data_IF_834338443570
#
_entry.id   IF_834338443570
#
_cell.length_a   1.000
_cell.length_b   1.000
_cell.length_c   1.000
_cell.angle_alpha   90.00
_cell.angle_beta   90.00
_cell.angle_gamma   90.00
#
_symmetry.space_group_name_H-M   'P 1'
#
loop_
_entity.id
_entity.type
_entity.pdbx_description
1 polymer ?
#
# COMPACT_ATOMS: atom_id res chain seq x y z
N UNK A 1 -8.32 -2.27 -2.70
CA UNK A 1 -8.29 -3.63 -2.69
C UNK A 1 -7.06 -4.36 -2.40
N UNK A 2 -6.51 -4.20 -3.46
CA UNK A 2 -4.90 -5.17 -2.65
C UNK A 2 -4.04 -4.89 -1.69
N UNK A 3 -4.17 -3.50 -1.26
CA UNK A 3 -3.52 -3.05 0.26
C UNK A 3 -4.58 -3.65 1.40
N UNK A 4 -6.10 -4.14 1.27
CA UNK A 4 -6.80 -4.47 2.33
C UNK A 4 -6.02 -6.61 2.10
N UNK A 5 -6.23 -6.47 0.51
CA UNK A 5 -5.31 -7.80 0.81
C UNK A 5 -4.06 -8.67 1.31
N UNK A 6 -3.13 -7.27 1.11
CA UNK A 6 -2.02 -7.54 1.93
C UNK A 6 -1.71 -7.64 3.25
N UNK A 7 -2.86 -6.38 3.75
CA UNK A 7 -3.35 -5.95 5.14
C UNK A 7 -3.46 -6.87 5.84
N UNK A 8 -4.25 -8.51 5.48
CA UNK A 8 -4.55 -9.26 6.46
C UNK A 8 -3.05 -9.99 6.49
N UNK A 9 -2.13 -10.00 5.65
CA UNK A 9 -1.18 -10.94 6.23
C UNK A 9 -1.13 -12.55 5.55
N UNK A 10 -0.50 -12.49 4.66
CA UNK A 10 -0.53 -13.65 3.69
C UNK A 10 -1.28 -13.72 2.48
N UNK A 11 -2.23 -12.40 2.47
CA UNK A 11 -2.73 -11.92 1.78
C UNK A 11 -4.73 -12.37 2.16
N UNK A 12 -4.72 -12.60 3.36
CA UNK A 12 -5.62 -13.89 4.27
C UNK A 12 -5.94 -15.31 3.91
N UNK A 13 -4.54 -15.64 3.86
CA UNK A 13 -3.80 -16.86 3.71
C UNK A 13 -3.16 -17.69 5.50
N UNK A 14 -3.44 -18.79 5.48
CA UNK A 14 -2.61 -19.06 7.04
C UNK A 14 -1.56 -19.39 6.60
N UNK A 15 -0.98 -20.27 5.39
CA UNK A 15 0.47 -19.75 4.70
C UNK A 15 1.01 -18.56 3.97
N UNK A 16 1.89 -17.96 4.55
CA UNK A 16 1.85 -16.61 3.62
C UNK A 16 3.38 -17.09 2.29
N UNK A 17 3.23 -18.12 2.46
CA UNK A 17 4.07 -18.03 1.03
C UNK A 17 4.08 -17.87 -0.23
N UNK A 18 2.88 -18.41 -0.45
CA UNK A 18 2.33 -18.41 -2.06
C UNK A 18 1.96 -17.22 -2.25
N UNK A 19 1.56 -16.47 -1.09
CA UNK A 19 1.47 -14.68 -0.70
C UNK A 19 2.58 -14.03 -1.43
N UNK A 20 3.50 -14.36 -0.85
CA UNK A 20 5.00 -14.09 -0.91
C UNK A 20 5.21 -13.68 -1.86
N UNK A 21 5.47 -15.28 -2.68
CA UNK A 21 5.77 -15.58 -4.04
C UNK A 21 5.00 -14.72 -4.94
N UNK A 22 3.81 -14.78 -4.92
CA UNK A 22 2.84 -13.95 -6.23
C UNK A 22 3.79 -12.08 -5.84
N UNK A 23 3.49 -11.87 -4.46
CA UNK A 23 4.03 -10.66 -4.38
C UNK A 23 5.08 -10.51 -5.06
N UNK A 24 6.31 -11.50 -4.79
CA UNK A 24 7.64 -11.09 -5.25
C UNK A 24 7.72 -10.98 -6.62
N UNK A 25 6.84 -11.47 -7.94
CA UNK A 25 6.71 -11.52 -8.93
C UNK A 25 6.06 -10.28 -9.43
N UNK A 26 4.85 -9.49 -8.58
CA UNK A 26 4.20 -8.60 -8.87
C UNK A 26 5.34 -7.43 -8.82
N UNK A 27 5.92 -7.23 -7.55
CA UNK A 27 7.03 -6.36 -7.29
C UNK A 27 8.08 -6.30 -8.56
N UNK A 28 8.85 -7.63 -8.54
CA UNK A 28 9.85 -7.83 -10.08
C UNK A 28 9.35 -7.40 -10.98
N UNK A 29 8.26 -7.60 -11.44
CA UNK A 29 7.57 -7.07 -13.09
C UNK A 29 7.28 -5.88 -12.83
N UNK A 30 6.49 -5.39 -11.83
CA UNK A 30 6.16 -3.65 -11.58
C UNK A 30 7.88 -3.25 -11.53
N UNK A 31 8.70 -3.45 -11.42
CA UNK A 31 10.08 -2.30 -11.25
C UNK A 31 10.41 -2.48 -13.10
N UNK A 32 10.32 -3.50 -13.54
CA UNK A 32 10.77 -3.80 -15.11
C UNK A 32 9.82 -3.04 -16.03
N UNK A 33 8.83 -3.06 -15.50
CA UNK A 33 7.67 -2.49 -17.03
C UNK A 33 7.53 -0.99 -15.94
N UNK A 34 7.78 -0.81 -15.00
CA UNK A 34 8.16 1.27 -14.35
C UNK A 34 8.74 2.04 -15.24
N UNK A 35 9.96 1.28 -15.83
CA UNK A 35 10.79 1.81 -17.18
C UNK A 35 9.60 2.74 -18.28
N UNK A 36 9.40 1.30 -18.46
CA UNK A 36 8.07 1.60 -19.84
C UNK A 36 6.38 2.09 -19.63
N UNK A 37 6.21 2.27 -18.36
CA UNK A 37 5.15 2.48 -18.38
C UNK A 37 4.55 3.99 -18.51
N UNK A 38 5.37 4.57 -18.49
CA UNK A 38 4.95 6.38 -19.40
C UNK A 38 4.63 6.24 -21.13
N UNK A 39 5.36 5.59 -21.57
CA UNK A 39 5.37 4.80 -23.17
C UNK A 39 4.00 4.28 -23.00
N UNK A 40 3.76 3.45 -22.64
CA UNK A 40 2.59 2.44 -22.45
C UNK A 40 1.57 3.26 -22.26
N UNK A 41 1.70 4.04 -21.23
CA UNK A 41 0.24 4.83 -20.74
C UNK A 41 -0.20 5.71 -21.55
N UNK A 42 0.79 6.78 -22.49
CA UNK A 42 0.60 7.19 -23.21
C UNK A 42 0.09 7.11 -24.60
N UNK A 43 0.66 5.50 -25.16
CA UNK A 43 0.13 4.89 -26.01
C UNK A 43 -1.38 4.35 -26.22
N UNK A 44 -1.82 3.67 -24.74
CA UNK A 44 -2.52 3.14 -24.65
C UNK A 44 -3.98 4.53 -24.53
N UNK A 45 -3.48 5.83 -23.61
CA UNK A 45 -4.43 6.99 -23.43
C UNK A 45 -4.47 6.45 -21.80
N UNK A 46 -4.89 7.25 -21.26
CA UNK A 46 -5.55 7.63 -19.33
C UNK A 46 -6.28 6.45 -19.27
N UNK A 47 -7.61 6.82 -19.55
CA UNK A 47 -8.45 5.73 -19.53
C UNK A 47 -8.28 4.38 -19.60
N UNK A 48 -7.86 3.87 -20.72
CA UNK A 48 -7.61 2.52 -21.05
C UNK A 48 -6.91 2.03 -19.87
N UNK A 49 -5.84 2.99 -19.41
CA UNK A 49 -4.27 2.43 -19.07
C UNK A 49 -4.84 2.08 -17.50
N UNK A 50 -6.01 2.80 -16.93
CA UNK A 50 -6.22 2.79 -15.29
C UNK A 50 -7.45 0.98 -15.60
N UNK A 51 -8.33 1.79 -16.45
CA UNK A 51 -8.85 0.36 -16.46
C UNK A 51 -8.19 -0.86 -16.81
N UNK A 52 -7.05 -0.68 -17.38
CA UNK A 52 -6.64 -2.16 -17.98
C UNK A 52 -5.77 -2.52 -16.79
N UNK A 53 -5.39 -1.49 -15.78
CA UNK A 53 -4.61 -1.66 -15.04
C UNK A 53 -5.55 -2.45 -13.47
N UNK A 54 -6.76 -2.09 -13.77
CA UNK A 54 -8.06 -2.46 -12.95
C UNK A 54 -8.12 -3.74 -12.67
N UNK A 55 -7.84 -4.41 -14.22
CA UNK A 55 -8.46 -5.61 -14.27
C UNK A 55 -7.36 -6.65 -14.09
N UNK A 56 -5.86 -6.53 -13.98
CA UNK A 56 -5.46 -7.07 -13.63
C UNK A 56 -5.14 -7.32 -12.15
N UNK A 57 -5.47 -6.07 -11.28
CA UNK A 57 -6.02 -6.45 -9.74
C UNK A 57 -7.08 -7.05 -9.57
N UNK A 58 -8.47 -7.36 -10.21
CA UNK A 58 -9.15 -8.47 -10.47
C UNK A 58 -8.91 -9.74 -10.42
N UNK A 59 -7.98 -10.09 -11.70
CA UNK A 59 -7.44 -11.13 -11.94
C UNK A 59 -6.41 -12.17 -10.50
N UNK A 60 -5.87 -10.83 -10.40
CA UNK A 60 -5.36 -10.88 -8.68
C UNK A 60 -6.07 -11.30 -7.35
N UNK A 61 -7.12 -11.23 -7.47
CA UNK A 61 -7.76 -11.34 -6.01
C UNK A 61 -8.39 -12.22 -6.55
N UNK A 62 -8.85 -12.94 -7.80
CA UNK A 62 -9.05 -14.20 -8.06
C UNK A 62 -8.62 -15.54 -8.06
N UNK A 63 -7.35 -15.18 -7.95
CA UNK A 63 -6.61 -16.58 -7.78
C UNK A 63 -6.17 -16.56 -6.49
N UNK A 64 -6.49 -15.94 -5.21
CA UNK A 64 -6.41 -15.73 -4.52
C UNK A 64 -7.79 -17.05 -3.59
N UNK A 65 -9.23 -16.38 -4.57
CA UNK A 65 -9.74 -17.16 -4.09
C UNK A 65 -10.23 -18.67 -4.99
N UNK A 66 -9.27 -18.47 -6.01
CA UNK A 66 -8.55 -19.83 -6.92
C UNK A 66 -8.10 -20.92 -5.58
N UNK A 67 -6.95 -20.25 -5.02
CA UNK A 67 -6.18 -20.74 -4.13
C UNK A 67 -6.84 -21.44 -3.20
N UNK A 68 -7.76 -20.80 -2.31
CA UNK A 68 -8.89 -21.62 -1.18
C UNK A 68 -8.98 -23.01 -2.13
N UNK A 69 -9.75 -22.68 -2.75
CA UNK A 69 -10.31 -24.28 -3.12
C UNK A 69 -9.43 -25.30 -3.94
N UNK A 70 -8.61 -24.77 -4.96
CA UNK A 70 -7.84 -25.61 -5.70
C UNK A 70 -6.19 -25.87 -5.38
N UNK A 71 -5.73 -24.85 -4.36
CA UNK A 71 -4.22 -24.73 -3.95
C UNK A 71 -3.07 -25.02 -5.24
N UNK A 72 -4.05 -24.01 -6.39
CA UNK A 72 -3.02 -23.54 -8.07
C UNK A 72 -1.96 -22.47 -7.21
N UNK A 73 -0.72 -23.10 -6.95
CA UNK A 73 -0.14 -22.23 -6.46
C UNK A 73 0.62 -21.29 -7.69
N UNK A 74 0.45 -22.06 -9.19
CA UNK A 74 1.42 -21.52 -10.05
C UNK A 74 0.38 -20.32 -10.52
N UNK A 75 -0.97 -21.16 -10.87
CA UNK A 75 -1.86 -19.36 -11.03
C UNK A 75 -1.48 -18.32 -10.21
N UNK A 76 -1.72 -18.21 -9.17
CA UNK A 76 -0.93 -17.06 -7.95
C UNK A 76 -0.30 -16.52 -8.51
N UNK A 77 1.04 -17.09 -8.69
CA UNK A 77 2.07 -16.45 -9.17
C UNK A 77 2.02 -16.15 -10.71
N UNK A 78 1.48 -16.69 -11.45
CA UNK A 78 0.88 -15.86 -12.57
C UNK A 78 0.34 -14.51 -12.47
N UNK A 79 -0.53 -14.78 -12.12
CA UNK A 79 -1.36 -13.63 -11.44
C UNK A 79 -0.66 -12.97 -10.98
N UNK A 80 0.36 -12.76 -10.14
CA UNK A 80 1.32 -12.06 -9.38
C UNK A 80 1.88 -11.29 -10.52
N UNK A 81 2.79 -11.80 -11.69
CA UNK A 81 3.77 -11.21 -12.68
C UNK A 81 2.45 -10.04 -13.55
N UNK A 82 1.06 -10.70 -13.97
CA UNK A 82 0.21 -9.98 -14.87
C UNK A 82 -0.18 -8.97 -13.69
N UNK A 83 -0.43 -8.62 -12.26
CA UNK A 83 -0.64 -7.55 -11.66
C UNK A 83 0.72 -6.90 -11.99
N UNK A 84 1.82 -7.18 -11.91
CA UNK A 84 2.98 -6.26 -11.41
C UNK A 84 3.12 -5.51 -13.40
N UNK A 85 2.65 -5.93 -14.53
CA UNK A 85 2.73 -5.28 -15.60
C UNK A 85 1.74 -4.46 -15.78
N UNK A 86 0.36 -4.80 -15.20
CA UNK A 86 -1.15 -3.71 -14.82
C UNK A 86 -0.87 -3.09 -13.98
N UNK A 87 -0.42 -2.82 -12.89
CA UNK A 87 -0.31 -2.27 -11.68
C UNK A 87 0.83 -1.02 -12.57
N UNK A 88 2.17 -1.10 -12.87
CA UNK A 88 3.00 -0.37 -13.57
C UNK A 88 2.80 1.01 -14.46
N UNK A 89 1.73 0.37 -15.68
CA UNK A 89 0.76 0.96 -16.41
C UNK A 89 -0.14 2.14 -15.50
N UNK A 90 -0.57 1.32 -14.81
CA UNK A 90 -2.37 2.17 -13.71
C UNK A 90 -1.05 2.94 -12.70
N UNK A 91 -0.39 3.30 -12.60
CA UNK A 91 0.52 4.11 -11.57
C UNK A 91 1.10 5.47 -12.09
N UNK A 92 1.86 4.97 -13.19
CA UNK A 92 1.86 6.10 -14.75
C UNK A 92 0.88 6.88 -14.96
N UNK A 93 0.05 6.09 -15.25
CA UNK A 93 -1.54 7.24 -15.96
C UNK A 93 -1.64 7.53 -14.52
N UNK A 94 -2.15 7.27 -13.30
CA UNK A 94 -2.55 7.94 -12.01
C UNK A 94 -1.47 9.08 -12.04
N UNK A 95 -0.65 8.84 -12.12
CA UNK A 95 0.71 9.81 -11.57
C UNK A 95 0.73 10.99 -12.33
N UNK A 96 0.45 10.55 -13.72
CA UNK A 96 -0.17 11.58 -14.59
C UNK A 96 -1.26 12.48 -14.07
N UNK A 97 -1.67 11.76 -14.28
CA UNK A 97 -3.48 12.50 -13.95
C UNK A 97 -2.98 13.32 -12.68
N UNK A 98 -2.05 12.69 -11.68
CA UNK A 98 -2.20 13.62 -10.27
C UNK A 98 -1.50 15.01 -10.34
N UNK A 99 0.35 14.85 -11.50
CA UNK A 99 0.49 15.72 -11.48
C UNK A 99 0.17 17.11 -12.93
N UNK A 100 -0.66 16.46 -13.45
CA UNK A 100 -1.19 17.25 -14.58
C UNK A 100 -2.41 17.90 -15.14
N UNK A 101 -3.14 17.28 -13.96
CA UNK A 101 -4.72 17.84 -13.34
C UNK A 101 -4.54 19.27 -12.69
N UNK A 102 -3.92 19.56 -11.50
CA UNK A 102 -4.16 20.27 -10.78
C UNK A 102 -3.25 21.43 -11.30
N UNK A 103 -3.56 22.60 -11.23
CA UNK A 103 -2.98 24.14 -11.39
C UNK A 103 -1.61 23.83 -9.85
N UNK A 104 -0.81 24.43 -10.62
CA UNK A 104 0.66 24.56 -9.83
C UNK A 104 0.20 25.05 -8.09
N UNK A 105 -0.25 26.25 -7.83
CA UNK A 105 -0.42 26.54 -6.58
C UNK A 105 -1.22 25.32 -6.32
N UNK A 106 -1.76 24.46 -6.40
CA UNK A 106 -2.74 23.94 -5.29
C UNK A 106 -2.51 22.43 -5.41
N UNK A 107 -1.68 21.89 -6.31
CA UNK A 107 -0.91 21.05 -6.50
C UNK A 107 -0.64 19.52 -4.95
N UNK A 108 -0.20 20.17 -3.90
CA UNK A 108 0.12 19.94 -2.37
C UNK A 108 -1.27 19.25 -2.19
N UNK A 109 -2.29 20.39 -2.56
CA UNK A 109 -3.86 19.93 -1.59
C UNK A 109 -4.01 18.32 -2.56
N UNK A 110 -4.08 18.78 -3.95
CA UNK A 110 -4.24 17.64 -4.39
C UNK A 110 -4.23 16.32 -3.85
N UNK A 111 -2.72 16.75 -4.27
CA UNK A 111 -2.31 15.18 -3.74
C UNK A 111 -2.50 14.74 -2.75
N UNK A 112 -3.05 15.48 -1.34
CA UNK A 112 -3.07 15.14 -0.11
C UNK A 112 -4.61 14.55 -0.19
N UNK A 113 -5.42 15.08 -0.62
CA UNK A 113 -6.73 14.62 -1.52
C UNK A 113 -6.81 13.13 -2.10
N UNK A 114 -5.95 12.93 -2.80
CA UNK A 114 -5.68 11.46 -3.68
C UNK A 114 -5.13 10.70 -2.15
N UNK A 115 -4.14 11.11 -1.71
CA UNK A 115 -4.24 10.02 -0.73
C UNK A 115 -5.13 9.59 0.21
N UNK A 116 -5.81 10.55 0.87
CA UNK A 116 -6.95 10.46 1.58
C UNK A 116 -7.48 9.23 0.92
N UNK A 117 -7.74 9.55 -0.11
CA UNK A 117 -8.85 9.16 -1.13
C UNK A 117 -8.01 7.70 -1.27
N UNK A 118 -7.02 7.45 -1.80
CA UNK A 118 -6.12 6.55 -1.99
C UNK A 118 -6.25 5.12 -0.32
N UNK A 119 -6.39 5.98 0.95
CA UNK A 119 -6.18 5.56 1.76
C UNK A 119 -7.51 4.87 2.53
N UNK A 120 -8.62 5.97 2.01
CA UNK A 120 -9.88 5.34 2.39
C UNK A 120 -10.35 4.13 1.70
N UNK A 121 -9.95 3.85 0.48
CA UNK A 121 -10.21 2.74 -0.19
C UNK A 121 -9.55 1.04 0.49
N UNK A 122 -8.27 1.63 1.49
CA UNK A 122 -7.71 0.35 2.01
C UNK A 122 -8.75 0.08 2.83
N UNK A 123 -9.15 1.14 3.67
CA UNK A 123 -10.11 1.33 4.90
C UNK A 123 -11.52 0.64 4.72
N UNK A 124 -11.82 1.07 3.72
CA UNK A 124 -13.73 0.43 3.23
C UNK A 124 -13.28 -1.25 2.12
N UNK A 125 -12.21 -1.21 2.04
CA UNK A 125 -11.48 -2.49 1.48
C UNK A 125 -11.62 -3.59 3.04
N UNK A 126 -11.42 -3.28 3.62
CA UNK A 126 -10.65 -3.66 5.29
C UNK A 126 -11.99 -4.10 5.78
N UNK A 127 -12.95 -3.48 6.10
CA UNK A 127 -14.10 -3.68 6.49
C UNK A 127 -14.72 -4.66 6.09
N UNK A 128 -14.23 -5.64 4.69
CA UNK A 128 -15.20 -6.25 4.07
C UNK A 128 -14.91 -7.93 4.59
N UNK A 129 -13.40 -8.11 5.16
CA UNK A 129 -12.86 -9.28 5.52
C UNK A 129 -13.30 -8.75 7.21
N UNK A 130 -13.54 -7.81 7.60
CA UNK A 130 -13.56 -7.75 9.32
C UNK A 130 -15.47 -7.95 9.18
N UNK A 131 -16.51 -7.77 8.49
CA UNK A 131 -17.98 -7.82 8.66
C UNK A 131 -17.50 -9.35 7.96
N UNK A 132 -17.10 -10.19 7.60
CA UNK A 132 -17.15 -11.54 7.24
C UNK A 132 -16.57 -12.20 7.42
N UNK A 133 -15.32 -12.21 8.40
CA UNK A 133 -14.50 -13.25 9.48
C UNK A 133 -15.35 -12.46 11.06
N UNK A 134 -15.76 -11.38 11.29
CA UNK A 134 -15.77 -11.08 12.94
C UNK A 134 -16.48 -12.30 13.97
N UNK A 135 -16.42 -13.26 13.53
CA UNK A 135 -16.82 -14.32 14.48
C UNK A 135 -16.11 -15.27 14.34
N UNK A 136 -14.78 -15.51 13.63
CA UNK A 136 -13.54 -16.30 13.09
C UNK A 136 -12.54 -16.24 14.22
N UNK A 137 -12.70 -17.05 15.36
CA UNK A 137 -11.50 -17.02 16.41
C UNK A 137 -10.40 -17.86 16.40
N UNK A 138 -10.85 -18.35 15.36
CA UNK A 138 -9.65 -19.30 15.05
C UNK A 138 -8.45 -19.17 13.73
N UNK A 139 -7.20 -19.51 13.39
CA UNK A 139 -6.36 -19.25 12.88
C UNK A 139 -6.60 -20.07 11.77
N UNK A 140 -7.23 -19.33 10.66
CA UNK A 140 -7.87 -20.29 9.47
C UNK A 140 -7.76 -18.81 8.23
N UNK A 141 -8.14 -19.33 6.88
CA UNK A 141 -7.76 -18.59 6.27
C UNK A 141 -9.34 -17.38 5.93
N UNK A 142 -9.16 -16.25 5.37
CA UNK A 142 -10.20 -15.64 5.28
C UNK A 142 -11.66 -16.28 4.92
N UNK A 143 -12.89 -16.03 4.62
CA UNK A 143 -13.56 -16.69 4.05
C UNK A 143 -13.79 -15.83 2.11
N UNK A 144 -14.38 -17.05 1.90
CA UNK A 144 -14.54 -16.38 0.05
C UNK A 144 -15.42 -15.50 -0.31
N UNK A 145 -16.28 -15.42 0.80
CA UNK A 145 -16.95 -13.82 0.75
C UNK A 145 -15.82 -12.62 0.93
N UNK A 146 -15.00 -12.87 0.90
CA UNK A 146 -13.99 -11.65 1.30
C UNK A 146 -13.11 -11.55 -0.31
N UNK A 147 -12.99 -12.02 -0.51
CA UNK A 147 -12.21 -12.50 -1.93
C UNK A 147 -13.56 -11.71 -3.25
N UNK A 148 -14.49 -12.11 -2.88
CA UNK A 148 -15.90 -11.75 -3.90
C UNK A 148 -16.00 -10.41 -3.27
N UNK A 149 -16.01 -10.08 -2.39
CA UNK A 149 -16.28 -8.67 -2.16
C UNK A 149 -15.17 -8.17 -2.81
N UNK A 150 -13.81 -7.78 -2.47
CA UNK A 150 -12.55 -7.58 -3.24
C UNK A 150 -12.68 -7.64 -4.98
N UNK A 151 -13.01 -8.87 -5.59
CA UNK A 151 -13.28 -8.62 -6.78
C UNK A 151 -14.48 -7.79 -7.33
N UNK A 152 -15.56 -7.56 -6.52
CA UNK A 152 -17.08 -6.51 -7.12
C UNK A 152 -16.20 -5.25 -6.97
N UNK A 153 -15.69 -4.69 -6.13
CA UNK A 153 -14.81 -3.25 -5.49
C UNK A 153 -13.53 -2.86 -6.42
N UNK A 154 -13.40 -3.75 -6.50
CA UNK A 154 -11.90 -3.65 -7.94
C UNK A 154 -12.48 -3.18 -9.11
N UNK A 155 -13.02 -4.09 -9.33
CA UNK A 155 -14.19 -4.32 -10.86
C UNK A 155 -14.92 -3.22 -11.33
N UNK A 156 -15.72 -2.78 -10.39
CA UNK A 156 -16.35 -1.27 -10.14
C UNK A 156 -15.37 0.33 -10.39
N UNK A 157 -14.21 -0.09 -9.70
CA UNK A 157 -13.12 0.66 -9.92
C UNK A 157 -12.82 0.54 -11.53
N UNK A 158 -12.31 -0.81 -11.64
CA UNK A 158 -11.87 -0.55 -13.24
C UNK A 158 -13.08 -0.24 -14.44
N UNK A 159 -14.37 -0.51 -13.88
CA UNK A 159 -15.42 0.05 -15.13
C UNK A 159 -15.80 1.90 -14.56
N UNK A 160 -15.40 2.44 -14.29
CA UNK A 160 -15.56 3.64 -13.20
C UNK A 160 -14.37 4.61 -14.07
N UNK A 161 -13.07 3.78 -14.52
CA UNK A 161 -12.21 4.19 -15.14
C UNK A 161 -12.13 4.49 -16.15
N UNK A 162 -13.32 4.01 -16.99
CA UNK A 162 -13.80 4.24 -18.74
C UNK A 162 -14.72 5.66 -18.75
N UNK A 163 -14.85 5.82 -17.18
CA UNK A 163 -16.05 7.22 -17.12
C UNK A 163 -15.47 8.46 -16.91
N UNK A 164 -13.94 8.62 -16.70
CA UNK A 164 -13.08 9.69 -16.36
C UNK A 164 -13.26 10.53 -17.76
N UNK A 165 -13.27 11.52 -17.81
CA UNK A 165 -13.29 12.79 -18.99
C UNK A 165 -11.44 12.78 -19.40
N UNK A 166 -11.71 12.77 -20.63
CA UNK A 166 -10.47 12.61 -21.28
C UNK A 166 -9.51 14.09 -20.62
N UNK A 167 -7.92 14.00 -20.82
CA UNK A 167 -7.16 15.09 -20.81
C UNK A 167 -7.69 16.31 -21.33
N UNK A 168 -7.51 15.96 -22.03
CA UNK A 168 -8.05 16.62 -23.66
C UNK A 168 -8.70 17.97 -23.51
N UNK A 169 -10.03 17.70 -22.78
CA UNK A 169 -11.43 18.43 -22.80
C UNK A 169 -11.00 18.58 -20.95
N UNK A 170 -10.41 18.81 -20.82
CA UNK A 170 -10.37 19.22 -19.10
C UNK A 170 -9.39 20.63 -19.17
N UNK A 171 -10.15 21.69 -18.59
CA UNK A 171 -9.96 23.27 -18.39
C UNK A 171 -9.47 23.07 -16.68
N UNK A 172 -8.87 23.37 -16.54
CA UNK A 172 -7.85 23.80 -15.04
C UNK A 172 -9.05 25.28 -14.43
N UNK A 173 -8.95 25.39 -13.07
CA UNK A 173 -9.83 26.21 -12.58
C UNK A 173 -8.98 27.75 -13.14
N UNK A 174 -7.83 27.41 -13.49
CA UNK A 174 -7.42 28.81 -13.86
C UNK A 174 -7.15 29.11 -15.37
N UNK A 175 -8.28 28.58 -16.20
CA UNK A 175 -8.82 28.58 -17.57
C UNK A 175 -7.73 28.16 -18.65
N UNK A 176 -6.91 27.27 -18.05
CA UNK A 176 -5.66 26.77 -18.76
C UNK A 176 -6.00 25.33 -18.96
N UNK A 177 -5.27 24.63 -20.34
CA UNK A 177 -5.92 22.99 -20.79
C UNK A 177 -4.84 22.00 -19.94
N UNK A 178 -4.87 21.05 -19.60
CA UNK A 178 -4.25 20.02 -19.67
C UNK A 178 -3.58 19.83 -20.75
N UNK A 179 -2.59 20.09 -20.19
CA UNK A 179 -0.93 19.68 -21.16
C UNK A 179 -0.17 18.02 -21.04
N UNK A 180 -0.86 16.95 -21.90
CA UNK A 180 -0.05 16.02 -21.39
C UNK A 180 1.23 16.39 -22.52
N UNK A 181 2.44 15.88 -21.79
CA UNK A 181 3.69 15.29 -22.40
C UNK A 181 3.13 14.69 -24.19
N UNK A 182 4.08 15.34 -25.02
CA UNK A 182 3.60 14.33 -26.26
C UNK A 182 4.80 13.55 -26.40
N UNK A 183 4.19 12.02 -26.36
CA UNK A 183 4.32 10.95 -26.58
C UNK A 183 6.03 10.79 -26.33
N UNK A 184 6.55 10.65 -25.34
CA UNK A 184 7.70 10.18 -24.91
C UNK A 184 8.33 9.09 -25.59
N UNK A 185 9.17 8.64 -26.14
CA UNK A 185 9.97 7.32 -26.69
C UNK A 185 10.32 6.67 -25.24
N UNK A 186 10.24 5.41 -25.11
CA UNK A 186 11.54 4.46 -24.17
C UNK A 186 12.26 5.13 -24.13
N UNK A 187 12.75 5.17 -25.69
CA UNK A 187 14.38 5.77 -26.04
C UNK A 187 14.58 7.26 -24.80
N UNK A 188 13.50 8.14 -25.26
CA UNK A 188 13.89 9.30 -24.35
C UNK A 188 13.64 9.58 -23.08
N UNK A 189 12.53 8.89 -22.55
CA UNK A 189 12.63 8.36 -21.71
C UNK A 189 13.85 7.96 -20.43
N UNK A 190 14.56 6.75 -20.98
CA UNK A 190 16.18 6.28 -20.40
C UNK A 190 16.89 7.39 -20.49
N UNK A 191 17.30 7.75 -21.15
CA UNK A 191 17.95 9.39 -21.92
C UNK A 191 17.72 10.00 -20.73
N UNK A 192 16.60 10.31 -20.50
CA UNK A 192 15.95 11.68 -20.01
C UNK A 192 16.39 11.23 -18.15
N UNK A 193 15.97 9.81 -17.92
CA UNK A 193 16.49 9.42 -16.83
C UNK A 193 17.81 9.44 -16.62
N UNK A 194 18.99 9.31 -17.52
CA UNK A 194 20.74 9.44 -17.04
C UNK A 194 20.64 10.95 -17.20
N UNK A 195 20.30 11.58 -18.08
CA UNK A 195 20.45 13.45 -18.16
C UNK A 195 20.16 13.84 -16.70
N UNK A 196 18.86 13.69 -15.79
CA UNK A 196 18.60 13.74 -14.87
C UNK A 196 19.81 13.59 -13.92
N UNK A 197 19.87 12.26 -13.88
CA UNK A 197 20.75 11.20 -12.70
C UNK A 197 22.58 12.67 -13.02
N UNK A 198 22.60 12.91 -14.07
CA UNK A 198 23.60 13.65 -14.43
C UNK A 198 23.66 14.95 -13.82
N UNK A 199 22.60 15.47 -13.82
CA UNK A 199 22.27 16.79 -13.73
C UNK A 199 22.15 17.41 -12.08
N UNK A 200 21.75 16.43 -11.64
CA UNK A 200 21.05 16.29 -10.12
C UNK A 200 21.72 15.03 -9.41
N UNK A 201 22.77 15.12 -8.91
CA UNK A 201 23.65 14.15 -8.16
C UNK A 201 23.26 13.82 -7.30
N UNK A 202 22.59 14.82 -6.29
CA UNK A 202 21.54 15.00 -5.06
C UNK A 202 20.49 13.77 -4.78
N UNK A 203 20.21 13.01 -6.10
CA UNK A 203 18.94 11.89 -6.59
C UNK A 203 19.62 11.24 -5.72
N UNK A 204 21.12 10.60 -6.08
CA UNK A 204 21.99 9.67 -6.31
C UNK A 204 21.96 9.16 -4.71
N UNK A 205 21.88 10.21 -3.47
CA UNK A 205 21.86 10.45 -2.39
C UNK A 205 20.40 10.03 -1.60
N UNK A 206 19.53 10.42 -2.60
CA UNK A 206 17.90 9.82 -2.29
C UNK A 206 18.16 8.75 -2.56
N UNK A 207 18.48 7.45 -3.18
CA UNK A 207 18.38 6.23 -3.35
C UNK A 207 18.31 5.16 -2.45
N UNK A 208 18.73 5.31 -0.81
CA UNK A 208 18.80 4.12 0.40
C UNK A 208 17.00 4.78 0.53
N UNK A 209 16.79 6.07 0.86
CA UNK A 209 15.11 6.25 1.02
C UNK A 209 14.26 5.76 -0.05
N UNK A 210 14.58 5.83 -1.06
CA UNK A 210 13.65 5.18 -1.97
C UNK A 210 13.88 3.77 -1.92
N UNK A 211 14.90 3.34 -1.89
CA UNK A 211 15.13 1.81 -2.06
C UNK A 211 14.76 1.48 -0.50
N UNK A 212 14.40 1.74 0.67
CA UNK A 212 13.79 1.39 1.83
C UNK A 212 12.53 1.57 2.15
N UNK A 213 11.65 2.38 1.24
CA UNK A 213 10.42 3.28 1.02
C UNK A 213 9.24 1.77 1.53
N UNK A 214 9.36 0.86 0.98
CA UNK A 214 8.39 -0.39 0.68
C UNK A 214 9.00 -1.57 1.48
N UNK A 215 9.99 -1.20 2.20
CA UNK A 215 10.31 -2.43 3.02
C UNK A 215 9.28 -3.07 3.83
N UNK A 216 8.91 -2.64 4.83
CA UNK A 216 8.30 -1.99 5.93
C UNK A 216 7.13 -3.00 6.16
N UNK A 217 6.33 -2.75 4.94
CA UNK A 217 4.96 -3.86 4.52
C UNK A 217 4.78 -5.31 4.48
N UNK A 218 5.89 -6.25 4.33
CA UNK A 218 5.93 -6.99 4.29
C UNK A 218 6.00 -7.48 5.97
N UNK A 219 6.93 -6.67 6.69
CA UNK A 219 7.36 -6.62 8.00
C UNK A 219 5.71 -6.97 8.57
N UNK A 220 5.19 -5.73 8.67
CA UNK A 220 4.09 -4.87 9.17
C UNK A 220 3.30 -6.72 8.96
N UNK A 221 2.67 -6.77 7.86
CA UNK A 221 1.56 -7.76 7.33
C UNK A 221 1.85 -9.14 7.69
N UNK A 222 3.00 -9.66 7.47
CA UNK A 222 3.59 -10.90 7.45
C UNK A 222 3.97 -11.26 9.22
N UNK A 223 5.23 -10.13 9.28
CA UNK A 223 5.38 -11.04 10.78
C UNK A 223 5.06 -10.27 11.82
N UNK A 224 4.24 -9.30 11.52
CA UNK A 224 3.85 -8.38 12.71
C UNK A 224 1.66 -9.35 12.93
N UNK A 225 1.27 -8.82 11.62
CA UNK A 225 -0.45 -8.89 11.79
C UNK A 225 -0.86 -10.71 11.40
N UNK A 226 -0.27 -11.21 10.91
CA UNK A 226 -0.39 -12.96 10.78
C UNK A 226 0.34 -13.37 11.53
N UNK A 227 1.24 -13.37 11.84
CA UNK A 227 2.20 -13.88 13.12
C UNK A 227 1.35 -14.03 14.30
N UNK A 228 1.36 -12.72 14.62
CA UNK A 228 0.83 -12.33 16.44
C UNK A 228 -0.96 -12.41 16.63
N UNK A 229 -2.03 -12.02 15.23
CA UNK A 229 -3.38 -12.10 15.51
C UNK A 229 -3.96 -12.93 15.00
N UNK A 230 -5.23 -13.56 15.42
CA UNK A 230 -6.31 -14.44 14.93
C UNK A 230 -7.13 -13.95 13.65
N UNK A 231 -7.69 -14.52 13.09
CA UNK A 231 -8.12 -14.46 11.63
C UNK A 231 -8.84 -12.87 11.84
N UNK A 232 -9.99 -12.53 13.04
CA UNK A 232 -10.62 -11.86 13.02
C UNK A 232 -10.25 -10.26 13.79
N UNK A 233 -9.36 -10.98 14.29
CA UNK A 233 -8.20 -9.58 14.78
C UNK A 233 -7.05 -8.67 14.25
N UNK A 234 -6.59 -9.97 13.12
CA UNK A 234 -5.82 -9.31 11.49
C UNK A 234 -6.60 -8.29 10.87
N UNK A 235 -8.22 -8.85 10.62
CA UNK A 235 -8.98 -7.69 10.00
C UNK A 235 -9.17 -6.55 10.48
N UNK A 236 -9.58 -6.49 12.01
CA UNK A 236 -9.70 -4.98 12.37
C UNK A 236 -8.45 -4.51 12.38
N UNK A 237 -7.44 -4.98 12.65
CA UNK A 237 -6.10 -4.29 12.75
C UNK A 237 -5.49 -3.95 11.14
N UNK A 238 -6.43 -4.65 10.32
CA UNK A 238 -6.30 -4.23 9.09
C UNK A 238 -6.90 -2.57 8.56
N UNK A 239 -7.86 -2.29 9.36
CA UNK A 239 -8.93 -1.34 8.73
C UNK A 239 -8.02 -0.29 9.95
N UNK A 240 -7.94 -0.54 11.56
CA UNK A 240 -7.34 0.63 12.32
C UNK A 240 -5.59 1.21 11.40
N UNK A 241 -4.96 0.27 10.72
CA UNK A 241 -3.42 0.35 10.05
C UNK A 241 -3.99 1.44 8.67
N UNK A 242 -4.94 1.29 8.04
CA UNK A 242 -5.54 2.31 7.14
C UNK A 242 -6.24 3.79 7.44
N UNK A 243 -6.61 3.91 8.48
CA UNK A 243 -7.09 4.81 9.10
C UNK A 243 -6.23 5.34 9.93
N UNK A 244 -5.29 4.96 10.75
CA UNK A 244 -3.52 5.59 11.26
C UNK A 244 -3.30 5.92 10.19
N UNK A 245 -3.29 5.54 8.86
CA UNK A 245 -2.49 6.60 7.80
C UNK A 245 -3.24 8.18 7.81
N UNK A 246 -4.57 7.81 7.61
CA UNK A 246 -5.44 9.14 7.16
C UNK A 246 -4.70 10.07 8.28
N UNK A 247 -5.07 10.14 9.42
CA UNK A 247 -4.90 10.71 10.71
C UNK A 247 -3.23 11.15 10.94
N UNK A 248 -2.67 10.76 10.70
CA UNK A 248 -1.13 10.51 10.38
C UNK A 248 -1.12 12.03 9.22
N UNK A 249 -1.25 11.38 8.15
CA UNK A 249 -1.24 12.33 7.31
C UNK A 249 -2.18 14.07 7.46
N UNK A 250 -3.01 14.05 8.20
CA UNK A 250 -4.06 15.24 8.62
C UNK A 250 -3.05 15.97 9.68
N UNK A 251 -2.83 15.03 10.58
CA UNK A 251 -1.90 15.69 11.55
C UNK A 251 -0.67 16.28 11.22
N UNK A 252 0.27 15.49 10.94
CA UNK A 252 1.28 15.97 10.30
C UNK A 252 0.77 17.31 8.80
N UNK A 253 -0.01 17.38 8.00
CA UNK A 253 0.07 18.40 7.36
C UNK A 253 -0.47 19.83 8.08
N UNK A 254 -1.25 19.12 8.79
CA UNK A 254 -1.78 20.60 9.92
C UNK A 254 -0.09 21.34 10.52
N UNK A 255 0.02 20.42 10.73
CA UNK A 255 1.85 20.63 11.52
C UNK A 255 2.58 21.35 10.38
N UNK A 256 2.65 21.23 9.50
CA UNK A 256 4.03 21.48 8.63
C UNK A 256 3.28 23.23 7.92
N UNK A 257 1.72 22.86 7.94
CA UNK A 257 1.03 24.39 7.52
C UNK A 257 0.77 25.36 8.66
N UNK A 258 1.17 25.05 10.03
CA UNK A 258 1.28 25.98 10.81
C UNK A 258 2.11 27.51 10.61
N UNK A 259 1.57 28.59 10.56
CA UNK A 259 1.97 30.04 9.67
C UNK A 259 2.77 30.53 10.99
N UNK A 260 2.58 29.87 11.64
CA UNK A 260 3.49 30.87 12.94
C UNK A 260 4.93 30.55 13.13
N UNK A 261 5.24 29.83 12.65
CA UNK A 261 6.67 29.18 12.51
C UNK A 261 7.43 29.22 10.93
N UNK A 262 8.61 29.46 10.89
CA UNK A 262 9.33 29.37 9.73
C UNK A 262 9.48 28.20 8.65
N UNK A 263 9.08 28.37 7.78
CA UNK A 263 9.23 26.98 7.19
C UNK A 263 10.14 25.97 7.88
N UNK A 264 11.41 26.39 7.78
CA UNK A 264 12.28 25.90 7.85
C UNK A 264 12.50 24.61 9.47
N UNK A 265 12.11 25.71 10.42
CA UNK A 265 11.97 25.21 11.55
C UNK A 265 11.36 24.29 11.88
N UNK A 266 9.49 23.90 11.11
CA UNK A 266 8.32 23.35 10.77
C UNK A 266 8.95 22.09 10.54
N UNK A 267 10.00 22.09 9.54
CA UNK A 267 10.15 20.71 8.69
C UNK A 267 11.30 20.03 9.92
N UNK A 268 12.08 21.02 10.25
CA UNK A 268 13.21 20.14 11.14
C UNK A 268 12.35 19.78 12.68
N UNK A 269 11.90 20.60 13.02
CA UNK A 269 11.07 19.94 14.06
C UNK A 269 9.96 18.16 13.46
N UNK A 270 9.42 18.56 12.55
CA UNK A 270 8.67 17.41 12.13
C UNK A 270 9.76 15.98 12.08
N UNK A 271 10.85 16.63 11.43
CA UNK A 271 11.73 15.49 11.38
C UNK A 271 12.54 14.95 12.76
N UNK A 272 12.74 15.75 13.63
CA UNK A 272 13.40 15.51 15.00
C UNK A 272 12.12 14.41 15.45
N UNK A 273 10.51 14.49 15.40
CA UNK A 273 9.72 14.07 16.11
C UNK A 273 9.78 12.53 15.20
N UNK A 274 9.51 12.91 14.10
CA UNK A 274 9.85 10.96 13.04
C UNK A 274 10.95 10.01 13.47
N UNK A 275 12.05 11.57 13.52
CA UNK A 275 13.22 10.54 13.95
C UNK A 275 13.44 9.82 15.56
N UNK A 276 12.43 10.46 16.26
CA UNK A 276 12.68 9.99 17.99
C UNK A 276 11.22 8.67 17.67
N UNK A 277 10.23 8.73 16.96
CA UNK A 277 9.14 8.15 17.03
C UNK A 277 9.73 6.67 16.20
N UNK A 278 10.53 6.50 15.54
CA UNK A 278 11.35 5.95 14.64
C UNK A 278 11.93 4.62 15.61
N UNK A 279 12.16 5.19 16.23
CA UNK A 279 13.17 4.72 17.55
C UNK A 279 12.57 4.12 18.37
N UNK A 280 11.65 4.55 19.27
CA UNK A 280 10.22 4.34 19.58
C UNK A 280 9.83 2.95 19.34
N UNK A 281 9.66 3.43 18.16
CA UNK A 281 8.32 2.24 17.62
C UNK A 281 9.16 0.71 16.90
N UNK A 282 10.49 1.16 16.65
CA UNK A 282 11.00 -0.31 16.11
C UNK A 282 11.76 -0.44 17.55
N UNK A 283 12.39 0.02 18.79
CA UNK A 283 12.67 -0.48 19.75
C UNK A 283 11.11 -1.39 20.42
N UNK A 284 10.65 -0.76 20.92
CA UNK A 284 8.84 -1.21 21.37
C UNK A 284 8.09 -2.46 20.74
N UNK A 285 8.82 -2.60 19.20
CA UNK A 285 8.14 -3.76 18.30
C UNK A 285 9.59 -4.59 18.40
N UNK A 286 10.40 -4.27 18.67
CA UNK A 286 11.98 -5.56 19.04
C UNK A 286 11.41 -6.41 20.16
N UNK A 287 11.22 -5.30 21.41
CA UNK A 287 11.17 -5.77 22.88
C UNK A 287 9.92 -6.69 23.20
N UNK A 288 8.94 -6.68 22.10
CA UNK A 288 7.83 -7.09 21.94
C UNK A 288 8.11 -8.65 20.94
N UNK A 289 8.86 -8.44 20.08
CA UNK A 289 9.03 -9.38 18.80
C UNK A 289 10.26 -10.66 19.63
N UNK A 290 10.84 -10.19 20.49
CA UNK A 290 12.18 -11.24 20.70
C UNK A 290 11.45 -12.16 22.06
N UNK A 291 10.27 -11.89 22.75
CA UNK A 291 9.06 -13.00 22.50
C UNK A 291 9.25 -14.32 22.32
N UNK A 292 8.85 -14.40 21.15
CA UNK A 292 8.82 -15.40 20.14
C UNK A 292 9.22 -15.96 19.22
N UNK A 293 10.06 -16.92 18.61
CA UNK A 293 10.63 -16.86 17.49
C UNK A 293 9.67 -17.47 16.32
N UNK A 294 10.16 -17.52 15.13
CA UNK A 294 9.26 -17.88 13.75
C UNK A 294 8.98 -19.19 13.95
N UNK A 295 10.28 -20.38 14.26
CA UNK A 295 9.95 -21.47 14.32
C UNK A 295 8.42 -21.58 15.25
N UNK A 296 8.35 -21.30 16.31
CA UNK A 296 7.18 -21.10 17.18
C UNK A 296 6.03 -20.74 16.91
N UNK A 297 6.22 -19.87 16.01
CA UNK A 297 4.69 -19.50 15.16
C UNK A 297 4.29 -20.61 14.16
N UNK A 298 5.34 -21.02 13.49
CA UNK A 298 5.13 -21.61 12.76
C UNK A 298 4.52 -23.35 13.43
N UNK A 299 5.15 -24.03 14.61
CA UNK A 299 4.59 -24.80 14.97
C UNK A 299 3.06 -25.08 15.65
N UNK A 300 2.68 -23.36 16.40
CA UNK A 300 1.33 -23.00 16.67
C UNK A 300 0.07 -23.00 15.62
N UNK A 301 0.64 -22.64 14.43
CA UNK A 301 -0.29 -22.93 13.22
C UNK A 301 -0.55 -24.17 12.67
N UNK A 302 0.16 -24.99 13.15
CA UNK A 302 0.15 -26.80 12.84
C UNK A 302 -0.30 -27.87 13.61
N UNK A 303 -0.75 -27.13 15.07
CA UNK A 303 -1.49 -28.19 16.01
C UNK A 303 -2.78 -27.63 16.58
N UNK A 304 -4.00 -28.38 15.91
CA UNK A 304 -5.24 -28.06 16.66
C UNK A 304 -5.29 -28.73 18.02
N UNK A 305 -4.47 -29.43 18.67
CA UNK A 305 -4.35 -29.39 19.87
C UNK A 305 -3.56 -28.29 21.12
N UNK A 306 -4.67 -27.64 22.30
CA UNK A 306 -4.48 -26.85 22.94
C UNK A 306 -3.78 -27.25 24.05
N UNK A 307 -2.76 -28.00 23.68
CA UNK A 307 -2.15 -28.63 25.08
C UNK A 307 -0.48 -28.13 25.29
N UNK A 308 -0.13 -27.52 24.52
CA UNK A 308 1.43 -27.00 24.90
C UNK A 308 1.46 -25.93 25.03
N UNK A 309 1.79 -24.94 25.92
CA UNK A 309 2.29 -23.63 26.23
C UNK A 309 3.45 -23.05 24.93
N UNK A 310 2.58 -23.65 23.59
CA UNK A 310 2.82 -22.77 22.59
C UNK A 310 2.47 -21.77 22.55
N UNK A 311 3.17 -20.48 21.54
CA UNK A 311 2.58 -19.22 21.23
C UNK A 311 1.05 -19.35 20.55
N UNK A 312 0.02 -18.52 21.33
CA UNK A 312 -0.72 -18.45 20.90
C UNK A 312 -1.22 -17.03 20.69
N UNK A 313 -1.55 -17.08 19.25
CA UNK A 313 -2.56 -16.00 18.44
C UNK A 313 -3.56 -14.97 19.61
N UNK A 314 -2.78 -13.73 19.65
CA UNK A 314 -3.47 -12.84 20.45
C UNK A 314 -4.95 -12.15 19.67
N UNK A 315 -6.39 -12.77 20.83
CA UNK A 315 -7.29 -11.81 20.33
C UNK A 315 -7.52 -10.23 20.85
N UNK A 316 -8.22 -9.55 19.99
CA UNK A 316 -8.71 -8.40 20.61
C UNK A 316 -9.27 -7.88 21.45
N UNK A 317 -9.94 -9.05 21.99
CA UNK A 317 -10.50 -9.53 23.46
C UNK A 317 -9.49 -9.60 24.84
N UNK A 318 -8.23 -9.99 24.53
CA UNK A 318 -7.00 -10.39 24.96
C UNK A 318 -6.57 -9.54 26.23
N UNK A 319 -6.58 -9.26 27.32
CA UNK A 319 -5.95 -8.41 28.25
C UNK A 319 -4.67 -7.85 27.27
N UNK A 320 -3.56 -8.51 26.67
CA UNK A 320 -2.48 -8.66 25.83
C UNK A 320 -2.32 -7.48 24.36
N UNK A 321 -4.06 -6.86 24.00
CA UNK A 321 -3.74 -6.98 22.67
C UNK A 321 -3.28 -5.18 22.74
N UNK A 322 -3.75 -4.62 23.35
CA UNK A 322 -3.63 -3.06 22.83
C UNK A 322 -1.97 -2.38 22.86
N UNK A 323 -1.49 -3.38 23.68
CA UNK A 323 -0.23 -2.95 23.35
C UNK A 323 0.47 -3.07 22.22
N UNK A 324 0.34 -4.31 21.60
CA UNK A 324 0.67 -5.03 19.72
C UNK A 324 0.19 -4.26 18.90
N UNK A 325 -1.38 -4.06 19.67
CA UNK A 325 -2.42 -2.80 18.59
C UNK A 325 -1.51 -1.75 18.01
N UNK A 326 -0.84 -0.70 19.13
CA UNK A 326 -0.72 0.29 19.54
C UNK A 326 0.76 0.37 18.56
N UNK A 327 1.24 -0.36 19.09
CA UNK A 327 2.72 -0.57 18.15
C UNK A 327 2.45 -0.93 16.31
N UNK A 328 1.68 -1.94 16.15
CA UNK A 328 1.38 -1.95 14.80
C UNK A 328 0.69 -0.42 13.99
N UNK A 329 -0.22 -0.02 14.67
CA UNK A 329 -0.52 1.62 14.25
C UNK A 329 -0.07 2.40 14.15
N UNK A 330 1.22 2.73 15.10
CA UNK A 330 2.21 3.51 14.87
C UNK A 330 3.11 3.20 13.93
N UNK A 331 3.79 1.54 13.72
CA UNK A 331 4.30 1.62 12.76
C UNK A 331 4.12 2.08 11.32
N UNK A 332 2.75 2.74 10.91
CA UNK A 332 2.43 3.47 9.96
C UNK A 332 2.22 4.61 9.75
N UNK A 333 1.55 5.15 11.13
CA UNK A 333 1.70 6.49 10.96
C UNK A 333 2.89 7.22 10.59
N UNK A 334 3.97 6.61 10.65
CA UNK A 334 5.09 7.32 10.81
C UNK A 334 5.59 7.53 9.11
N UNK A 335 5.10 6.41 8.43
CA UNK A 335 5.27 6.54 6.96
C UNK A 335 4.27 7.68 6.19
N UNK A 336 3.44 7.76 6.30
CA UNK A 336 2.48 8.52 6.25
C UNK A 336 2.79 10.21 6.23
N UNK A 337 3.67 10.06 7.86
CA UNK A 337 3.84 11.47 7.61
C UNK A 337 5.32 11.81 7.10
N UNK A 338 6.34 10.79 6.50
CA UNK A 338 7.24 11.06 5.49
C UNK A 338 6.85 11.46 4.38
N UNK A 339 6.13 10.89 3.36
CA UNK A 339 5.46 11.50 2.42
C UNK A 339 5.01 12.48 2.38
N UNK A 340 4.14 13.20 3.61
CA UNK A 340 3.56 14.69 3.83
C UNK A 340 5.02 15.96 3.67
N UNK A 341 6.07 15.45 4.76
CA UNK A 341 6.99 16.01 4.43
C UNK A 341 8.04 16.33 3.37
N UNK A 342 7.91 15.02 2.18
CA UNK A 342 8.55 15.52 1.11
C UNK A 342 7.04 15.86 -0.02
N UNK A 343 6.30 16.53 0.26
CA UNK A 343 5.37 17.18 -0.50
C UNK A 343 5.66 18.58 -0.36
N UNK A 344 6.00 19.69 1.14
CA UNK A 344 6.06 20.57 1.30
C UNK A 344 7.14 21.16 1.38
N UNK A 345 8.40 20.50 0.56
CA UNK A 345 10.17 20.48 0.51
C UNK A 345 9.94 21.66 -0.89
N UNK A 346 9.03 21.28 -1.51
CA UNK A 346 8.88 22.11 -2.84
C UNK A 346 8.42 23.45 -3.12
#
# INVERSE_FOLDING_TARGET
>A
MFNAVNGLGGGGQVNPKASTDSNTAVYSTFSVIGFFAGSIANWLGIKRALSFGGIGYCIYVASYLSYNHTQNYGFMVFAGFLLGCCAGVLWAAQGAIMMAYPPEANKGRYISIFWMIFNMGGVIGSLVPLGQNIHTTSNSAVSDGTYVGFIILTALGAILAFFLVDAKSVVRTDGSRVILMKNPTWKTELIGMWETLKSEPYIILLFPMFFSSNWFYTYHFNGVNLAQFNTRTRSLNSVLYWLSQIWGAMIFGYCLDLTRFRRTVRAKACWVVLFVLTFAIWGGGYAFQARYTRAQVEAGDATPDDTSDDYKKLDWTDSGYIGPMFLYIFYVSRNSCTDSNRLNQR
#
